data_IF_188558739726
#
_entry.id   IF_188558739726
#
_cell.length_a   1.000
_cell.length_b   1.000
_cell.length_c   1.000
_cell.angle_alpha   90.00
_cell.angle_beta   90.00
_cell.angle_gamma   90.00
#
_symmetry.space_group_name_H-M   'P 1'
#
loop_
_entity.id
_entity.type
_entity.pdbx_description
1 polymer ?
#
# COMPACT_ATOMS: atom_id res chain seq x y z
N UNK A 1 33.04 -1.79 -11.11
CA UNK A 1 32.28 -2.28 -12.02
C UNK A 1 31.77 -3.56 -11.46
N UNK A 2 30.22 -3.52 -10.91
CA UNK A 2 30.05 -4.55 -10.80
C UNK A 2 29.72 -5.58 -11.87
N UNK A 3 29.58 -6.75 -11.53
CA UNK A 3 29.45 -7.87 -12.87
C UNK A 3 28.36 -8.89 -12.24
N UNK A 4 27.85 -9.30 -12.98
CA UNK A 4 26.74 -10.24 -12.71
C UNK A 4 27.17 -11.97 -12.12
N UNK A 5 26.34 -12.27 -10.82
CA UNK A 5 27.38 -13.54 -10.03
C UNK A 5 26.43 -14.00 -9.64
N UNK A 6 26.58 -15.53 -10.05
CA UNK A 6 26.01 -16.77 -9.35
C UNK A 6 25.91 -16.87 -7.96
N UNK A 7 24.80 -17.12 -6.98
CA UNK A 7 24.63 -17.06 -6.10
C UNK A 7 24.10 -18.34 -5.51
N UNK A 8 24.12 -19.34 -4.80
CA UNK A 8 23.27 -20.11 -4.40
C UNK A 8 22.21 -19.53 -3.28
N UNK A 9 21.23 -20.21 -3.37
CA UNK A 9 19.99 -20.17 -2.27
C UNK A 9 20.44 -20.82 -1.08
N UNK A 10 20.44 -20.37 0.19
CA UNK A 10 20.62 -21.33 1.39
C UNK A 10 19.60 -21.81 1.73
N UNK A 11 18.01 -21.04 1.28
CA UNK A 11 16.60 -21.67 1.59
C UNK A 11 16.86 -22.84 0.86
N UNK A 12 16.55 -22.82 -0.78
CA UNK A 12 15.89 -23.89 -1.76
C UNK A 12 17.02 -24.45 -2.37
N UNK A 13 18.81 -24.42 -2.29
CA UNK A 13 19.59 -24.78 -2.80
C UNK A 13 19.42 -23.76 -4.80
N UNK A 14 18.29 -23.37 -5.34
CA UNK A 14 18.58 -22.76 -6.23
C UNK A 14 19.69 -22.07 -6.71
N UNK A 15 20.17 -22.11 -7.87
CA UNK A 15 21.25 -21.04 -8.71
C UNK A 15 20.36 -19.27 -8.32
N UNK A 16 20.55 -18.34 -8.01
CA UNK A 16 20.53 -16.82 -8.65
C UNK A 16 21.11 -16.23 -8.99
N UNK A 17 20.93 -15.19 -10.01
CA UNK A 17 21.80 -14.45 -10.06
C UNK A 17 21.74 -12.53 -9.26
N UNK A 18 23.16 -12.51 -9.32
CA UNK A 18 22.89 -11.52 -8.75
C UNK A 18 23.44 -10.31 -9.46
N UNK A 19 22.86 -9.61 -9.81
CA UNK A 19 23.33 -8.87 -11.18
C UNK A 19 23.98 -7.33 -10.71
N UNK A 20 24.84 -6.99 -11.33
CA UNK A 20 25.58 -5.62 -11.54
C UNK A 20 24.56 -4.79 -10.76
N UNK A 21 23.59 -4.28 -11.21
CA UNK A 21 22.64 -3.18 -10.73
C UNK A 21 22.09 -3.90 -9.52
N UNK A 22 21.86 -5.01 -8.73
CA UNK A 22 21.53 -5.12 -7.26
C UNK A 22 22.94 -5.21 -6.63
N UNK A 23 24.38 -5.41 -7.38
CA UNK A 23 25.25 -5.17 -6.74
C UNK A 23 25.38 -3.52 -6.12
N UNK A 24 25.21 -2.54 -6.93
CA UNK A 24 24.92 -1.37 -6.59
C UNK A 24 24.32 -0.77 -6.22
N UNK A 25 23.06 -1.39 -6.03
CA UNK A 25 22.07 -1.04 -5.11
C UNK A 25 22.04 -0.98 -3.54
N UNK A 26 22.48 -2.51 -3.18
CA UNK A 26 23.34 -2.98 -1.79
C UNK A 26 24.48 -2.30 -1.48
N UNK A 27 25.54 -2.01 -2.44
CA UNK A 27 26.80 -1.09 -1.70
C UNK A 27 25.99 0.22 -1.41
N UNK A 28 24.86 0.36 -2.00
CA UNK A 28 24.57 2.60 -1.93
C UNK A 28 23.74 2.37 -0.55
N UNK A 29 23.18 1.09 -0.08
CA UNK A 29 22.30 1.23 1.07
C UNK A 29 23.01 0.57 2.53
N UNK A 30 24.53 0.41 2.14
CA UNK A 30 24.66 -0.33 3.04
C UNK A 30 25.26 -2.11 3.48
N UNK A 31 24.33 -2.56 2.68
CA UNK A 31 23.48 -3.92 2.66
C UNK A 31 24.54 -4.96 2.03
N UNK A 32 24.08 -6.04 3.09
CA UNK A 32 25.44 -7.11 2.52
C UNK A 32 24.78 -8.05 1.72
N UNK A 33 25.54 -8.75 0.64
CA UNK A 33 25.68 -9.65 -0.16
C UNK A 33 23.82 -10.76 -0.11
N UNK A 34 22.98 -10.80 -1.08
CA UNK A 34 21.88 -11.61 -1.00
C UNK A 34 21.95 -12.81 -0.52
N UNK A 35 21.75 -14.11 0.47
CA UNK A 35 21.96 -15.75 0.73
C UNK A 35 20.49 -15.95 0.19
N UNK A 36 19.51 -15.54 0.07
CA UNK A 36 18.52 -15.96 -0.73
C UNK A 36 17.66 -15.66 -1.92
N UNK A 37 17.48 -16.26 -2.65
CA UNK A 37 16.82 -16.14 -4.01
C UNK A 37 15.85 -15.55 -4.05
N UNK A 38 15.57 -14.62 -5.38
CA UNK A 38 14.37 -13.29 -5.16
C UNK A 38 13.04 -14.23 -4.33
N UNK A 39 12.53 -15.14 -4.86
CA UNK A 39 11.96 -16.15 -4.85
C UNK A 39 11.40 -16.47 -3.30
N UNK A 40 12.33 -17.31 -2.37
CA UNK A 40 12.19 -17.66 -0.84
C UNK A 40 12.07 -15.72 -0.80
N UNK A 41 12.89 -14.70 -0.45
CA UNK A 41 12.71 -13.19 -0.03
C UNK A 41 11.47 -12.98 0.29
N UNK A 42 10.18 -13.08 -1.61
CA UNK A 42 9.05 -12.83 -1.69
C UNK A 42 8.25 -13.42 -0.99
N UNK A 43 8.28 -15.19 -1.04
CA UNK A 43 7.63 -16.01 0.05
C UNK A 43 7.56 -15.68 1.74
N UNK A 44 8.87 -14.90 1.60
CA UNK A 44 8.63 -14.51 3.82
C UNK A 44 8.62 -13.77 3.37
N UNK A 45 8.59 -12.75 2.32
CA UNK A 45 7.71 -11.31 2.91
C UNK A 45 6.31 -11.56 2.90
N UNK A 46 5.61 -12.47 2.18
CA UNK A 46 4.64 -12.69 1.96
C UNK A 46 4.14 -13.51 3.51
N UNK A 47 4.74 -14.16 3.79
CA UNK A 47 4.33 -15.45 5.08
C UNK A 47 4.75 -14.12 6.28
N UNK A 48 5.62 -13.39 6.39
CA UNK A 48 5.50 -11.92 7.32
C UNK A 48 4.14 -11.24 7.50
N UNK A 49 3.74 -10.42 5.93
CA UNK A 49 2.31 -10.13 5.41
C UNK A 49 1.01 -10.52 6.19
N UNK A 50 1.06 -11.67 6.35
CA UNK A 50 -0.24 -12.74 6.12
C UNK A 50 -0.15 -12.32 8.18
N UNK A 51 0.78 -11.95 9.07
CA UNK A 51 0.71 -12.26 10.36
C UNK A 51 0.92 -11.14 11.36
N UNK A 52 0.98 -9.55 10.93
CA UNK A 52 0.94 -8.31 11.45
C UNK A 52 0.65 -7.47 10.37
N UNK A 53 -0.21 -6.43 10.66
CA UNK A 53 -0.56 -5.45 9.35
C UNK A 53 -0.21 -4.55 9.44
N UNK A 54 1.16 -4.13 9.12
CA UNK A 54 1.99 -3.25 8.47
C UNK A 54 1.98 -2.68 6.90
N UNK A 55 1.29 -1.71 7.50
CA UNK A 55 1.46 -1.12 6.12
C UNK A 55 2.93 -0.41 5.88
N UNK A 56 4.08 -1.29 5.17
CA UNK A 56 5.00 -1.12 4.97
C UNK A 56 5.03 -1.05 3.16
N UNK A 57 5.17 0.56 2.60
CA UNK A 57 5.67 0.54 1.27
C UNK A 57 6.40 0.56 0.75
N UNK A 58 6.71 -0.17 -0.25
CA UNK A 58 7.88 0.00 -1.06
C UNK A 58 7.85 -0.69 -2.13
N UNK A 59 7.87 -0.18 -3.16
CA UNK A 59 7.51 0.13 -5.24
C UNK A 59 8.37 -1.02 -5.68
N UNK A 60 7.90 -1.51 -6.42
CA UNK A 60 8.27 -2.47 -7.65
C UNK A 60 8.62 -2.52 -8.64
N UNK A 61 9.64 -1.55 -9.09
CA UNK A 61 9.98 -1.47 -10.94
C UNK A 61 9.83 -2.57 -11.42
N UNK A 62 9.20 -2.33 -12.74
CA UNK A 62 9.99 -3.59 -13.54
C UNK A 62 9.14 -4.98 -13.39
N UNK A 63 8.07 -4.99 -13.96
CA UNK A 63 7.30 -6.62 -15.01
C UNK A 63 7.23 -6.25 -16.31
N UNK A 64 7.90 -6.55 -17.17
CA UNK A 64 8.06 -6.33 -18.57
C UNK A 64 7.66 -8.17 -18.85
N UNK A 65 6.55 -8.17 -19.65
CA UNK A 65 6.30 -9.92 -19.81
C UNK A 65 4.79 -9.71 -19.44
N UNK A 66 3.81 -9.69 -20.28
CA UNK A 66 3.19 -10.68 -21.37
C UNK A 66 1.55 -9.60 -21.64
N UNK A 67 1.97 -8.53 -22.88
CA UNK A 67 0.49 -7.82 -23.13
C UNK A 67 -0.37 -9.37 -24.05
N UNK A 68 -0.85 -10.06 -23.45
CA UNK A 68 -1.83 -10.61 -24.13
C UNK A 68 -3.32 -9.68 -23.94
N UNK A 69 -4.15 -9.64 -25.23
CA UNK A 69 -5.52 -9.69 -25.08
C UNK A 69 -5.50 -7.99 -24.85
N UNK A 70 -6.20 -7.23 -26.23
CA UNK A 70 -6.90 -5.94 -26.41
C UNK A 70 -8.21 -6.86 -27.25
N UNK A 71 -8.83 -7.33 -25.97
CA UNK A 71 -10.15 -7.80 -26.61
C UNK A 71 -11.26 -6.68 -26.00
N UNK A 72 -11.47 -5.77 -26.49
CA UNK A 72 -12.91 -4.94 -26.55
C UNK A 72 -14.11 -5.44 -26.33
N UNK A 73 -15.25 -5.02 -25.48
CA UNK A 73 -15.87 -5.15 -25.09
C UNK A 73 -16.98 -5.79 -23.63
N UNK A 74 -17.30 -5.49 -23.18
CA UNK A 74 -18.47 -4.82 -23.41
C UNK A 74 -19.37 -4.02 -21.90
N UNK A 75 -19.60 -2.75 -21.82
CA UNK A 75 -20.45 -2.61 -20.93
C UNK A 75 -22.07 -3.27 -20.71
N UNK A 76 -22.43 -3.44 -19.60
CA UNK A 76 -23.59 -3.90 -19.06
C UNK A 76 -24.06 -4.84 -17.73
N UNK A 77 -24.38 -4.09 -16.98
CA UNK A 77 -24.90 -5.26 -15.60
C UNK A 77 -24.77 -5.13 -14.36
N UNK A 78 -25.25 -4.54 -13.38
CA UNK A 78 -24.37 -4.89 -12.05
C UNK A 78 -24.83 -6.56 -11.67
N UNK A 79 -24.39 -6.25 -10.23
CA UNK A 79 -24.40 -7.63 -9.24
C UNK A 79 -23.88 -7.20 -8.08
N UNK A 80 -24.30 -7.30 -7.14
CA UNK A 80 -23.89 -6.56 -5.75
C UNK A 80 -22.99 -7.40 -4.97
N UNK A 81 -21.78 -7.44 -4.51
CA UNK A 81 -20.79 -8.24 -3.54
C UNK A 81 -20.34 -6.64 -2.59
N UNK A 82 -21.48 -6.50 -1.28
CA UNK A 82 -20.97 -5.80 -0.52
C UNK A 82 -20.20 -6.70 0.19
N UNK A 83 -18.48 -6.95 0.37
CA UNK A 83 -17.60 -7.47 1.12
C UNK A 83 -17.79 -6.40 2.73
N UNK A 84 -18.38 -7.26 3.43
CA UNK A 84 -18.55 -7.03 5.00
C UNK A 84 -17.42 -7.16 5.69
N UNK A 85 -16.80 -5.96 5.74
CA UNK A 85 -15.76 -5.92 6.58
C UNK A 85 -16.23 -4.92 7.64
N UNK A 86 -16.34 -6.30 8.94
CA UNK A 86 -16.40 -5.92 10.33
C UNK A 86 -17.94 -5.73 10.85
N UNK A 87 -18.94 -6.79 11.41
CA UNK A 87 -20.15 -6.63 12.01
C UNK A 87 -19.34 -7.42 13.86
N UNK A 88 -18.56 -6.70 14.26
CA UNK A 88 -18.41 -6.86 15.76
C UNK A 88 -17.50 -5.70 16.30
N UNK A 89 -18.86 -5.62 16.97
CA UNK A 89 -18.78 -4.76 18.25
C UNK A 89 -18.04 -3.17 18.09
N UNK A 90 -18.12 -2.23 16.88
CA UNK A 90 -18.02 -0.95 16.83
C UNK A 90 -19.28 -0.53 17.45
N UNK A 91 -19.78 0.12 18.50
CA UNK A 91 -21.07 0.97 18.78
C UNK A 91 -20.86 2.55 18.08
N UNK A 92 -22.25 3.11 17.73
CA UNK A 92 -22.35 3.83 16.82
C UNK A 92 -21.50 4.77 16.63
N UNK A 93 -20.58 5.31 16.13
CA UNK A 93 -19.72 6.41 16.18
C UNK A 93 -20.14 7.62 16.04
N UNK A 94 -20.16 8.39 17.31
CA UNK A 94 -20.53 9.23 17.78
C UNK A 94 -20.10 10.67 17.14
N UNK A 95 -21.03 11.05 16.41
CA UNK A 95 -20.86 12.48 15.31
C UNK A 95 -21.05 13.61 16.38
N UNK A 96 -19.97 14.28 16.27
CA UNK A 96 -20.04 15.78 17.32
C UNK A 96 -20.66 16.81 15.98
N UNK A 97 -21.68 17.67 16.80
CA UNK A 97 -21.75 19.27 15.96
C UNK A 97 -20.68 19.70 16.11
N UNK A 98 -20.76 20.60 14.68
CA UNK A 98 -19.80 21.33 14.67
C UNK A 98 -19.65 22.44 13.78
N UNK A 99 -19.55 23.60 13.86
CA UNK A 99 -19.53 24.85 12.42
C UNK A 99 -18.23 25.16 12.10
N UNK A 100 -18.34 24.62 10.56
CA UNK A 100 -17.48 25.07 9.82
C UNK A 100 -16.39 26.62 9.76
N UNK A 101 -15.52 26.25 10.03
CA UNK A 101 -14.55 27.83 9.86
C UNK A 101 -14.67 28.34 8.38
N UNK A 102 -14.98 27.54 7.29
CA UNK A 102 -14.74 27.74 6.32
C UNK A 102 -16.60 28.31 4.97
N UNK A 103 -17.72 27.70 5.80
CA UNK A 103 -18.90 28.63 5.13
C UNK A 103 -19.71 28.41 6.39
N UNK A 104 -19.29 27.93 7.44
CA UNK A 104 -20.54 28.57 8.52
C UNK A 104 -21.17 27.43 8.82
N UNK A 105 -21.51 26.54 7.82
CA UNK A 105 -22.32 25.10 8.11
C UNK A 105 -22.27 24.64 9.38
N UNK A 106 -22.82 24.04 9.75
CA UNK A 106 -23.25 23.01 10.53
C UNK A 106 -22.58 21.51 9.84
N UNK A 107 -21.89 20.73 10.89
CA UNK A 107 -20.56 19.88 10.67
C UNK A 107 -20.55 18.52 11.57
N UNK A 108 -20.85 17.39 10.56
CA UNK A 108 -21.03 16.34 11.81
C UNK A 108 -19.47 15.93 11.66
N UNK A 109 -18.78 15.80 12.71
CA UNK A 109 -17.38 15.22 12.76
C UNK A 109 -17.24 14.03 13.86
N UNK A 110 -16.02 12.69 13.39
CA UNK A 110 -16.26 11.84 14.42
C UNK A 110 -14.80 12.17 15.34
N UNK A 111 -14.61 13.36 15.62
CA UNK A 111 -14.04 13.68 16.97
C UNK A 111 -14.07 15.23 17.46
N UNK A 112 -14.10 15.07 18.51
CA UNK A 112 -14.71 16.52 19.64
C UNK A 112 -14.27 17.45 19.06
N UNK A 113 -14.59 18.95 18.61
CA UNK A 113 -13.93 20.41 18.15
C UNK A 113 -12.96 20.30 19.62
N UNK A 114 -12.02 21.15 19.62
CA UNK A 114 -11.27 21.79 20.27
C UNK A 114 -10.92 23.29 19.83
N UNK A 115 -11.21 24.53 20.40
CA UNK A 115 -11.22 25.58 20.19
C UNK A 115 -9.68 25.97 19.80
N UNK A 116 -8.87 25.10 19.75
CA UNK A 116 -7.27 25.15 19.11
C UNK A 116 -7.36 24.79 17.26
N UNK A 117 -8.21 24.00 16.69
CA UNK A 117 -8.22 23.34 15.19
C UNK A 117 -9.65 23.83 14.60
N UNK A 118 -9.31 24.33 13.31
CA UNK A 118 -10.13 24.55 12.82
C UNK A 118 -11.08 23.67 12.11
N UNK A 119 -12.56 23.45 12.57
CA UNK A 119 -13.04 22.09 11.66
C UNK A 119 -13.62 22.48 10.60
N UNK A 120 -13.71 22.12 10.15
CA UNK A 120 -14.15 21.98 7.90
C UNK A 120 -15.47 20.86 7.57
N UNK A 121 -16.62 21.41 6.96
CA UNK A 121 -17.44 20.23 6.81
C UNK A 121 -16.64 19.30 5.86
N UNK A 122 -17.12 18.31 5.32
CA UNK A 122 -17.05 17.27 4.27
C UNK A 122 -16.95 18.31 2.93
N UNK A 123 -17.22 18.76 2.79
CA UNK A 123 -17.51 19.58 0.53
C UNK A 123 -16.28 20.29 1.33
N UNK A 124 -15.59 21.49 2.18
CA UNK A 124 -14.58 22.33 2.15
C UNK A 124 -13.44 21.70 2.67
N UNK A 125 -13.82 20.12 3.48
CA UNK A 125 -12.34 19.46 3.74
C UNK A 125 -11.64 18.95 2.65
N UNK A 126 -12.66 18.25 1.30
CA UNK A 126 -12.42 17.88 -0.12
C UNK A 126 -12.14 18.98 -0.68
N UNK A 127 -12.45 19.79 -0.67
CA UNK A 127 -11.95 20.89 -1.65
C UNK A 127 -10.55 21.67 -1.13
N UNK A 128 -10.36 21.53 0.41
CA UNK A 128 -9.03 21.98 0.26
C UNK A 128 -7.71 20.70 0.62
N UNK A 129 -7.64 19.52 0.06
CA UNK A 129 -6.97 18.82 0.30
C UNK A 129 -6.82 18.25 -1.07
N UNK A 130 -7.83 18.31 -2.19
CA UNK A 130 -7.86 17.85 -3.92
C UNK A 130 -7.80 19.34 -4.90
N UNK A 131 -6.65 20.29 -4.30
CA UNK A 131 -6.18 21.16 -5.53
C UNK A 131 -4.51 21.18 -5.08
#
# INVERSE_FOLDING_TARGET
MYNDKNLTCADCGQEFVFTASEQDFYAQRGFTEPRRCPSCRASRKAARAGADGGSGGGAGYGGYGAGGGYSAGGYSGGGGGGGGYGSRDRGPREMFAATCSNCGREAQVPFRPTSGKPVYCSDCFRTMRGG
#
